data_IF_758479013472
#
_entry.id   IF_758479013472
#
_cell.length_a   1.000
_cell.length_b   1.000
_cell.length_c   1.000
_cell.angle_alpha   90.00
_cell.angle_beta   90.00
_cell.angle_gamma   90.00
#
_symmetry.space_group_name_H-M   'P 1'
#
loop_
_entity.id
_entity.type
_entity.pdbx_description
1 polymer ?
#
# COMPACT_ATOMS: atom_id res chain seq x y z
N UNK A 1 18.88 -19.98 -36.79
CA UNK A 1 19.66 -19.11 -35.75
C UNK A 1 18.63 -17.80 -35.50
N UNK A 2 18.23 -17.54 -33.69
CA UNK A 2 17.40 -16.75 -33.46
C UNK A 2 18.44 -15.42 -33.22
N UNK A 3 18.36 -14.23 -34.35
CA UNK A 3 18.85 -13.22 -34.33
C UNK A 3 18.77 -12.96 -33.01
N UNK A 4 20.33 -12.22 -32.48
CA UNK A 4 20.40 -11.79 -31.28
C UNK A 4 19.49 -9.99 -31.06
N UNK A 5 19.32 -9.73 -32.06
CA UNK A 5 18.21 -8.37 -32.23
C UNK A 5 17.16 -9.06 -31.45
N UNK A 6 16.40 -9.83 -31.86
CA UNK A 6 15.05 -10.52 -31.36
C UNK A 6 15.06 -10.98 -29.99
N UNK A 7 16.53 -11.14 -29.24
CA UNK A 7 16.73 -11.51 -27.75
C UNK A 7 16.63 -9.90 -27.19
N UNK A 8 17.05 -8.96 -27.46
CA UNK A 8 17.65 -7.85 -26.87
C UNK A 8 15.98 -7.23 -27.02
N UNK A 9 15.00 -7.59 -28.19
CA UNK A 9 13.90 -6.61 -28.55
C UNK A 9 12.61 -6.98 -27.04
N UNK A 10 12.83 -8.81 -26.69
CA UNK A 10 12.03 -9.31 -25.73
C UNK A 10 12.27 -8.87 -24.62
N UNK A 11 13.89 -8.66 -24.19
CA UNK A 11 14.63 -8.69 -23.33
C UNK A 11 13.75 -6.83 -22.47
N UNK A 12 13.60 -5.53 -23.26
CA UNK A 12 13.30 -4.56 -22.93
C UNK A 12 11.84 -4.14 -23.15
N UNK A 13 11.46 -5.39 -23.24
CA UNK A 13 10.04 -5.53 -23.36
C UNK A 13 9.07 -6.29 -21.88
N UNK A 14 9.84 -7.34 -21.59
CA UNK A 14 9.61 -7.68 -20.26
C UNK A 14 10.09 -7.32 -18.97
N UNK A 15 11.05 -6.30 -19.25
CA UNK A 15 11.56 -5.37 -18.27
C UNK A 15 10.77 -3.77 -18.12
N UNK A 16 10.28 -3.53 -18.91
CA UNK A 16 9.52 -2.18 -19.02
C UNK A 16 8.08 -2.40 -18.29
N UNK A 17 7.30 -3.78 -18.28
CA UNK A 17 6.21 -4.23 -17.70
C UNK A 17 6.43 -4.68 -16.53
N UNK A 18 7.54 -4.67 -15.75
CA UNK A 18 7.77 -4.55 -14.45
C UNK A 18 7.80 -3.38 -13.89
N UNK A 19 8.13 -2.26 -14.54
CA UNK A 19 8.14 -0.66 -14.17
C UNK A 19 6.27 -0.17 -13.60
N UNK A 20 5.75 -0.99 -14.47
CA UNK A 20 4.48 -0.01 -14.54
C UNK A 20 3.34 -0.43 -13.06
N UNK A 21 3.72 0.21 -12.18
CA UNK A 21 2.98 0.47 -11.00
C UNK A 21 1.84 1.30 -11.07
N UNK A 22 0.34 1.32 -11.78
CA UNK A 22 -0.83 1.94 -11.39
C UNK A 22 -1.13 1.94 -10.12
N UNK A 23 -1.21 1.47 -9.08
CA UNK A 23 -1.36 1.66 -7.96
C UNK A 23 -0.83 1.56 -6.87
N UNK A 24 0.28 2.66 -7.20
CA UNK A 24 1.34 2.45 -5.89
C UNK A 24 0.54 3.53 -4.48
N UNK A 25 -0.83 4.07 -4.26
CA UNK A 25 -1.78 4.20 -3.34
C UNK A 25 -2.38 2.92 -2.76
N UNK A 26 -2.07 2.52 -1.28
CA UNK A 26 -2.95 2.10 -0.66
C UNK A 26 -4.77 2.17 -0.69
N UNK A 27 -5.68 1.38 -1.14
CA UNK A 27 -6.97 1.23 -1.53
C UNK A 27 -7.82 1.20 0.35
N UNK A 28 -8.53 2.66 0.36
CA UNK A 28 -8.62 2.94 1.31
C UNK A 28 -10.02 2.43 1.89
N UNK A 29 -10.91 1.18 1.23
CA UNK A 29 -11.38 0.02 2.14
C UNK A 29 -10.33 -1.22 2.55
N UNK A 30 -9.56 -1.08 1.88
CA UNK A 30 -8.60 -2.46 3.01
C UNK A 30 -7.77 -1.60 4.20
N UNK A 31 -7.14 -0.33 3.97
CA UNK A 31 -6.86 0.26 5.06
C UNK A 31 -7.74 0.42 6.24
N UNK A 32 -9.82 0.79 6.08
CA UNK A 32 -10.01 0.60 6.74
C UNK A 32 -10.47 -0.82 7.46
N UNK A 33 -10.53 -1.94 6.82
CA UNK A 33 -10.74 -3.14 7.33
C UNK A 33 -9.47 -3.88 7.99
N UNK A 34 -8.06 -3.03 7.99
CA UNK A 34 -7.44 -3.39 8.73
C UNK A 34 -7.67 -2.89 9.77
N UNK A 35 -7.27 -1.27 9.93
CA UNK A 35 -7.91 -0.84 11.32
C UNK A 35 -9.07 -1.25 12.17
N UNK A 36 -9.97 -2.23 11.54
CA UNK A 36 -11.27 -2.70 12.10
C UNK A 36 -10.26 -4.02 12.68
N UNK A 37 -9.69 -4.58 12.12
CA UNK A 37 -8.83 -5.71 12.72
C UNK A 37 -8.02 -5.79 13.78
N UNK A 38 -7.30 -4.50 13.99
CA UNK A 38 -6.63 -3.72 14.69
C UNK A 38 -7.47 -3.43 16.01
N UNK A 39 -8.75 -2.86 15.87
CA UNK A 39 -9.47 -2.35 17.29
C UNK A 39 -10.26 -3.64 17.84
N UNK A 40 -10.49 -4.96 17.27
CA UNK A 40 -10.78 -6.45 17.67
C UNK A 40 -9.91 -6.64 18.31
N UNK A 41 -8.00 -6.95 18.07
CA UNK A 41 -7.33 -7.48 18.50
C UNK A 41 -6.92 -6.45 19.89
N UNK A 42 -7.01 -5.37 19.89
CA UNK A 42 -6.81 -4.19 21.19
C UNK A 42 -7.97 -4.76 22.45
N UNK A 43 -9.08 -5.00 21.86
CA UNK A 43 -10.30 -5.65 22.79
C UNK A 43 -9.83 -6.56 23.53
N UNK A 44 -9.11 -7.87 22.24
CA UNK A 44 -8.72 -9.14 23.17
C UNK A 44 -7.63 -8.63 24.08
N UNK A 45 -6.49 -7.93 23.54
CA UNK A 45 -5.93 -7.82 24.89
C UNK A 45 -6.35 -7.08 25.77
N UNK A 46 -7.54 -6.38 26.01
CA UNK A 46 -8.35 -5.94 27.27
C UNK A 46 -8.97 -6.51 28.00
N UNK A 47 -9.14 -7.74 27.50
CA UNK A 47 -9.86 -8.77 27.98
C UNK A 47 -9.09 -9.82 28.48
N UNK A 48 -8.05 -10.08 28.01
CA UNK A 48 -6.43 -11.29 28.64
C UNK A 48 -6.42 -10.75 29.98
N UNK A 49 -7.51 -10.16 30.76
CA UNK A 49 -6.88 -9.65 31.95
C UNK A 49 -6.30 -10.86 32.90
N UNK A 50 -5.45 -11.34 34.10
CA UNK A 50 -5.04 -12.08 34.42
C UNK A 50 -4.32 -13.41 33.75
N UNK A 51 -4.52 -13.45 32.71
CA UNK A 51 -3.92 -14.30 31.52
C UNK A 51 -2.60 -13.68 31.06
N UNK A 52 -1.43 -13.47 31.86
CA UNK A 52 -0.30 -12.79 31.23
C UNK A 52 0.77 -13.09 30.02
N UNK A 53 0.31 -14.73 29.93
CA UNK A 53 1.24 -15.31 28.66
C UNK A 53 0.53 -14.94 27.56
N UNK A 54 -0.84 -15.03 27.33
CA UNK A 54 -1.89 -15.16 26.26
C UNK A 54 -1.81 -13.78 26.06
N UNK A 55 -1.98 -12.67 27.15
CA UNK A 55 -1.79 -11.18 26.90
C UNK A 55 -0.09 -10.72 26.44
N UNK A 56 0.81 -11.29 26.63
CA UNK A 56 2.14 -10.94 26.15
C UNK A 56 1.94 -11.29 24.73
N UNK A 57 1.59 -12.33 24.08
CA UNK A 57 1.43 -12.58 23.09
C UNK A 57 0.48 -11.83 21.76
N UNK A 58 -0.75 -11.79 22.37
CA UNK A 58 -1.55 -10.60 22.11
C UNK A 58 -1.00 -9.36 21.59
N UNK A 59 -0.16 -8.64 22.68
CA UNK A 59 0.31 -7.62 22.53
C UNK A 59 1.54 -7.40 21.59
N UNK A 60 2.19 -8.40 21.56
CA UNK A 60 3.19 -8.64 20.20
C UNK A 60 2.57 -8.97 19.29
N UNK A 61 1.81 -9.63 18.68
CA UNK A 61 0.81 -9.78 17.85
C UNK A 61 0.27 -7.93 17.25
N UNK A 62 -0.26 -7.60 18.21
CA UNK A 62 -0.52 -5.87 17.85
C UNK A 62 0.12 -4.88 17.46
N UNK A 63 1.74 -5.28 18.16
CA UNK A 63 2.87 -4.29 17.85
C UNK A 63 2.88 -4.79 16.26
N UNK A 64 3.62 -6.33 16.13
CA UNK A 64 3.64 -6.61 14.51
C UNK A 64 2.34 -5.99 13.49
N UNK A 65 1.34 -6.68 13.89
CA UNK A 65 0.21 -5.98 12.89
C UNK A 65 -0.31 -5.11 12.71
N UNK A 66 -0.15 -3.82 13.60
CA UNK A 66 -0.79 -3.13 13.64
C UNK A 66 -0.15 -1.77 13.48
N UNK A 67 1.00 -1.76 14.34
CA UNK A 67 2.27 -0.73 14.87
C UNK A 67 3.27 -0.64 13.51
N UNK A 68 4.21 -1.81 13.82
CA UNK A 68 5.29 -1.78 13.05
C UNK A 68 5.23 -1.94 11.55
N UNK A 69 3.80 -2.44 11.08
CA UNK A 69 3.46 -2.28 9.51
C UNK A 69 3.16 -1.32 8.89
N UNK A 70 2.23 -0.34 10.05
CA UNK A 70 1.77 1.02 9.48
C UNK A 70 3.15 2.21 9.68
N UNK A 71 3.84 2.13 10.68
CA UNK A 71 4.53 3.36 10.63
C UNK A 71 5.18 3.36 9.64
N UNK A 72 6.10 2.20 8.93
CA UNK A 72 6.46 2.52 7.87
C UNK A 72 5.67 2.94 6.08
N UNK A 73 4.50 2.50 6.06
CA UNK A 73 3.45 2.24 4.90
C UNK A 73 2.58 3.85 4.84
N UNK A 74 2.29 4.23 6.19
CA UNK A 74 1.56 5.43 6.33
C UNK A 74 2.49 6.42 6.17
N UNK A 75 3.63 7.01 6.30
CA UNK A 75 4.82 7.81 6.19
C UNK A 75 5.13 7.66 4.26
N UNK A 76 5.77 6.44 3.71
CA UNK A 76 5.79 6.53 2.36
C UNK A 76 4.46 7.06 1.62
N UNK A 77 3.01 6.30 2.18
CA UNK A 77 2.01 6.69 1.61
C UNK A 77 1.65 8.36 1.50
N UNK A 78 1.82 8.99 2.49
CA UNK A 78 1.24 10.50 2.70
C UNK A 78 2.42 11.01 1.85
N UNK A 79 3.71 10.70 1.37
CA UNK A 79 5.03 11.00 0.13
C UNK A 79 4.57 11.01 -1.24
N UNK A 80 4.17 9.84 -1.21
CA UNK A 80 3.31 9.19 -2.61
C UNK A 80 2.29 9.67 -3.22
N UNK A 81 1.04 9.66 -1.97
CA UNK A 81 -0.31 9.85 -2.67
C UNK A 81 -1.12 11.30 -2.42
N UNK A 82 -0.28 12.29 -1.02
CA UNK A 82 -0.73 13.10 -0.31
C UNK A 82 -1.56 14.42 -1.20
N UNK A 83 -0.98 14.15 -2.97
CA UNK A 83 -1.88 15.05 -4.04
C UNK A 83 -2.54 14.35 -4.89
N UNK A 84 -2.46 12.85 -4.80
CA UNK A 84 -2.07 12.32 -6.01
C UNK A 84 -3.80 12.14 -7.00
N UNK A 85 -5.25 12.63 -5.96
CA UNK A 85 -6.04 13.09 -6.53
C UNK A 85 -6.31 14.52 -7.59
N UNK A 86 -5.76 15.49 -6.21
CA UNK A 86 -5.66 16.71 -7.16
C UNK A 86 -4.76 17.13 -8.27
N UNK A 87 -3.76 15.92 -8.56
CA UNK A 87 -3.00 16.31 -9.46
C UNK A 87 -3.68 15.38 -10.79
N UNK A 88 -4.31 14.32 -10.72
CA UNK A 88 -5.28 13.74 -11.63
C UNK A 88 -6.53 15.18 -12.41
N UNK A 89 -7.04 15.57 -11.12
CA UNK A 89 -8.07 16.97 -11.50
C UNK A 89 -7.28 17.47 -12.54
N UNK A 90 -6.17 18.18 -12.02
CA UNK A 90 -5.55 18.68 -12.98
C UNK A 90 -5.05 18.64 -14.07
N UNK A 91 -4.78 17.36 -13.89
CA UNK A 91 -4.23 16.62 -16.20
C UNK A 91 -5.53 16.45 -16.88
N UNK A 92 -6.98 16.47 -16.10
CA UNK A 92 -8.04 16.50 -16.38
C UNK A 92 -8.68 17.50 -16.99
N UNK A 93 -8.41 18.96 -16.09
CA UNK A 93 -8.39 20.36 -16.25
C UNK A 93 -7.06 20.44 -17.45
N UNK A 94 -6.23 20.29 -17.71
CA UNK A 94 -5.34 20.90 -19.07
C UNK A 94 -5.89 19.76 -20.39
N UNK A 95 -6.31 18.74 -20.18
CA UNK A 95 -6.64 17.99 -21.31
C UNK A 95 -8.13 18.60 -21.65
N UNK A 96 -8.82 18.48 -20.78
CA UNK A 96 -9.90 19.80 -21.47
C UNK A 96 -9.62 21.27 -22.22
N UNK A 97 -9.21 21.61 -21.80
CA UNK A 97 -8.35 23.16 -22.32
C UNK A 97 -7.38 23.06 -23.58
N UNK A 98 -6.91 22.48 -23.53
CA UNK A 98 -5.88 22.14 -25.05
C UNK A 98 -6.70 21.28 -26.12
N UNK A 99 -8.43 20.69 -25.81
CA UNK A 99 -9.03 20.23 -26.81
C UNK A 99 -10.00 21.63 -27.12
N UNK A 100 -10.08 22.84 -26.54
CA UNK A 100 -10.37 24.06 -26.82
C UNK A 100 -9.95 24.87 -27.65
#
# INVERSE_FOLDING_TARGET
MIKPFFLAAFSVTVLAACSSSENTCEDITLASEQIQQCQALHKKIINAKGQPIIRTELERRYQNDCIDIRYYRDDQQAAICGNKHKAKEYREAVKREAQQ
#
